data_IF_118144868442
#
_entry.id   IF_118144868442
#
_cell.length_a   1.000
_cell.length_b   1.000
_cell.length_c   1.000
_cell.angle_alpha   90.00
_cell.angle_beta   90.00
_cell.angle_gamma   90.00
#
_symmetry.space_group_name_H-M   'P 1'
#
loop_
_entity.id
_entity.type
_entity.pdbx_description
1 polymer ?
#
# COMPACT_ATOMS: atom_id res chain seq x y z
N UNK A 1 21.01 -3.76 -4.95
CA UNK A 1 20.52 -3.98 -3.96
C UNK A 1 20.56 -5.52 -3.73
N UNK A 2 21.01 -5.40 -2.20
CA UNK A 2 21.21 -7.21 -1.20
C UNK A 2 20.34 -8.17 -1.87
N UNK A 3 20.33 -9.18 -1.70
CA UNK A 3 19.87 -10.96 -2.55
C UNK A 3 19.93 -11.17 -1.29
N UNK A 4 19.15 -11.57 -0.10
CA UNK A 4 19.04 -12.27 0.99
C UNK A 4 18.77 -14.10 0.32
N UNK A 5 19.38 -14.91 0.94
CA UNK A 5 18.92 -15.88 0.09
C UNK A 5 18.50 -17.31 1.21
N UNK A 6 18.19 -17.02 2.11
CA UNK A 6 16.97 -17.80 3.26
C UNK A 6 17.22 -16.65 4.78
N UNK A 7 16.17 -17.13 5.41
CA UNK A 7 15.50 -16.21 6.68
C UNK A 7 16.68 -15.90 7.70
N UNK A 8 17.74 -17.01 7.50
CA UNK A 8 19.06 -16.59 8.66
C UNK A 8 20.08 -15.63 7.85
N UNK A 9 19.87 -15.35 6.65
CA UNK A 9 20.80 -14.21 6.01
C UNK A 9 19.89 -13.03 6.80
N UNK A 10 18.75 -13.36 6.29
CA UNK A 10 17.78 -11.80 6.53
C UNK A 10 18.12 -11.61 7.92
N UNK A 11 18.04 -12.37 9.13
CA UNK A 11 17.98 -12.38 10.25
C UNK A 11 19.30 -11.58 10.79
N UNK A 12 20.56 -12.28 10.02
CA UNK A 12 21.65 -11.83 10.30
C UNK A 12 21.75 -10.56 10.19
N UNK A 13 21.06 -9.66 9.03
CA UNK A 13 21.66 -8.67 8.20
C UNK A 13 20.49 -7.57 9.50
N UNK A 14 19.87 -7.96 10.10
CA UNK A 14 18.81 -6.74 10.95
C UNK A 14 19.94 -6.45 12.30
N UNK A 15 21.15 -7.34 12.59
CA UNK A 15 21.94 -6.69 13.42
C UNK A 15 22.76 -5.31 13.44
N UNK A 16 22.93 -4.85 11.75
CA UNK A 16 23.10 -3.94 11.35
C UNK A 16 22.52 -3.10 11.47
N UNK A 17 21.01 -2.72 12.19
CA UNK A 17 20.51 -2.09 12.16
C UNK A 17 19.91 -1.73 13.79
N UNK A 18 19.27 -0.88 14.41
CA UNK A 18 18.73 -0.06 15.75
C UNK A 18 17.36 -0.40 15.84
N UNK A 19 16.65 -0.75 14.35
CA UNK A 19 15.27 -0.97 14.59
C UNK A 19 14.99 -1.66 13.27
N UNK A 20 13.92 -3.15 13.18
CA UNK A 20 13.42 -2.77 12.13
C UNK A 20 12.13 -2.96 12.18
N UNK A 21 11.14 -1.94 10.69
CA UNK A 21 10.10 -1.11 10.98
C UNK A 21 9.23 -2.17 9.71
N UNK A 22 8.10 -2.04 10.73
CA UNK A 22 7.06 -2.71 9.40
C UNK A 22 6.18 -1.62 9.29
N UNK A 23 5.88 -0.90 7.81
CA UNK A 23 4.78 0.26 7.76
C UNK A 23 3.71 -0.29 7.73
N UNK A 24 2.97 1.34 7.22
CA UNK A 24 1.11 0.78 6.41
C UNK A 24 1.10 -0.18 5.57
N UNK A 25 -0.20 0.31 5.86
CA UNK A 25 -0.98 -0.75 4.79
C UNK A 25 -1.48 -2.24 5.15
N UNK A 26 -1.91 -3.00 4.59
CA UNK A 26 -3.04 -4.12 4.78
C UNK A 26 -2.08 -5.33 4.93
N UNK A 27 -0.68 -5.03 5.39
CA UNK A 27 0.55 -5.95 5.20
C UNK A 27 -0.04 -7.02 6.28
N UNK A 28 -0.53 -6.78 7.38
CA UNK A 28 -1.24 -8.29 8.11
C UNK A 28 -2.41 -8.53 7.62
N UNK A 29 -2.92 -8.50 6.26
CA UNK A 29 -4.05 -9.53 6.02
C UNK A 29 -3.58 -11.02 6.42
N UNK A 30 -4.56 -11.74 6.98
CA UNK A 30 -4.67 -13.41 6.70
C UNK A 30 -3.67 -14.46 5.96
N UNK A 31 -3.36 -13.88 4.71
CA UNK A 31 -2.67 -13.95 3.51
C UNK A 31 -1.38 -13.89 3.24
N UNK A 32 -0.87 -12.80 4.26
CA UNK A 32 0.46 -11.88 4.46
C UNK A 32 1.06 -12.54 5.25
N UNK A 33 -0.07 -13.07 6.74
CA UNK A 33 0.55 -13.22 7.86
C UNK A 33 1.19 -14.58 7.17
N UNK A 34 0.54 -15.65 7.00
CA UNK A 34 1.22 -16.62 6.50
C UNK A 34 2.19 -17.09 5.95
N UNK A 35 2.33 -16.33 4.90
CA UNK A 35 4.17 -15.76 4.53
C UNK A 35 4.93 -15.06 5.28
N UNK A 36 4.64 -14.92 6.59
CA UNK A 36 5.57 -14.30 7.55
C UNK A 36 6.41 -13.22 7.47
N UNK A 37 6.36 -12.84 6.08
CA UNK A 37 7.21 -11.60 6.18
C UNK A 37 6.84 -10.34 6.77
N UNK A 38 6.17 -9.92 6.97
CA UNK A 38 5.71 -8.52 7.61
C UNK A 38 5.25 -8.87 9.06
N UNK A 39 5.27 -10.03 9.86
CA UNK A 39 5.35 -10.43 10.89
C UNK A 39 6.63 -10.20 12.03
N UNK A 40 7.99 -9.72 11.23
CA UNK A 40 9.01 -9.48 11.56
C UNK A 40 9.55 -10.86 12.80
N UNK A 41 9.05 -11.90 12.30
CA UNK A 41 9.79 -13.14 12.98
C UNK A 41 10.87 -13.25 12.83
N UNK A 42 11.51 -13.11 11.59
CA UNK A 42 12.81 -13.37 11.28
C UNK A 42 13.92 -12.06 11.83
N UNK A 43 13.35 -11.17 12.42
CA UNK A 43 14.05 -10.16 13.22
C UNK A 43 14.62 -10.94 14.88
N UNK A 44 16.07 -10.52 14.89
CA UNK A 44 16.33 -11.20 16.19
C UNK A 44 15.97 -10.48 17.31
N UNK A 45 15.62 -11.06 18.92
CA UNK A 45 14.77 -9.97 20.06
C UNK A 45 15.90 -8.97 20.55
N UNK A 46 16.94 -9.18 20.66
CA UNK A 46 18.57 -7.95 20.60
C UNK A 46 18.17 -6.29 19.27
N UNK A 47 16.75 -6.68 18.28
CA UNK A 47 17.24 -5.60 17.55
C UNK A 47 15.38 -5.17 17.78
N UNK A 48 14.75 -3.84 17.97
CA UNK A 48 13.94 -3.68 17.89
C UNK A 48 13.01 -3.58 16.66
N UNK A 49 11.61 -4.28 17.54
CA UNK A 49 10.73 -4.10 16.15
C UNK A 49 9.49 -3.03 16.23
N UNK A 50 9.41 -2.91 15.17
CA UNK A 50 8.38 -1.13 15.53
C UNK A 50 7.17 -1.28 14.33
N UNK A 51 6.14 -1.39 14.80
CA UNK A 51 4.66 -1.59 13.70
C UNK A 51 4.07 -0.23 13.54
N UNK A 52 4.04 0.61 12.87
CA UNK A 52 3.69 1.93 12.41
C UNK A 52 2.51 2.18 11.63
N UNK A 53 0.76 1.84 11.80
CA UNK A 53 0.16 2.30 11.27
C UNK A 53 -0.51 1.12 10.27
N UNK A 54 0.18 -0.16 10.78
CA UNK A 54 -0.34 -1.18 10.11
C UNK A 54 -1.78 -2.07 10.42
N UNK A 55 -1.95 -2.14 9.08
CA UNK A 55 -3.80 -3.00 9.10
C UNK A 55 -3.47 -4.26 8.71
N UNK A 56 -4.67 -5.20 9.36
CA UNK A 56 -5.36 -6.44 9.00
C UNK A 56 -6.17 -6.27 8.12
N UNK A 57 -6.94 -5.61 7.48
CA UNK A 57 -7.74 -5.51 6.57
C UNK A 57 -9.00 -6.18 6.61
N UNK A 58 -8.98 -6.92 8.55
CA UNK A 58 -10.15 -7.66 8.67
C UNK A 58 -11.01 -7.02 10.07
N UNK A 59 -12.26 -7.25 9.83
CA UNK A 59 -12.23 -7.52 11.30
C UNK A 59 -12.02 -8.10 12.48
N UNK A 60 -11.95 -9.50 12.01
CA UNK A 60 -11.25 -10.51 12.80
C UNK A 60 -10.02 -11.83 12.20
N UNK A 61 -9.35 -12.21 13.12
CA UNK A 61 -8.32 -12.99 12.68
C UNK A 61 -9.20 -14.49 12.78
N UNK A 62 -8.67 -15.19 11.16
CA UNK A 62 -9.06 -16.70 11.39
C UNK A 62 -8.70 -17.58 12.62
N UNK A 63 -9.36 -18.20 13.58
CA UNK A 63 -8.72 -19.20 14.27
C UNK A 63 -7.63 -20.37 14.22
N UNK A 64 -7.39 -20.49 12.76
CA UNK A 64 -6.42 -21.50 12.63
C UNK A 64 -4.89 -20.80 12.79
N UNK A 65 -5.49 -18.93 12.99
CA UNK A 65 -4.16 -17.88 12.59
C UNK A 65 -3.95 -17.47 14.32
N UNK A 66 -4.84 -17.51 15.48
CA UNK A 66 -4.74 -17.14 16.48
C UNK A 66 -3.39 -16.77 17.31
N UNK A 67 -2.74 -18.49 16.84
CA UNK A 67 -1.43 -18.31 18.03
C UNK A 67 -0.22 -17.73 17.05
N UNK A 68 -0.31 -17.62 16.00
CA UNK A 68 0.31 -17.27 15.16
C UNK A 68 0.83 -15.43 15.54
N UNK A 69 -0.64 -14.85 15.50
CA UNK A 69 -0.74 -13.44 15.58
C UNK A 69 -0.78 -13.24 17.03
N UNK A 70 -1.02 -13.74 17.68
CA UNK A 70 -0.56 -13.77 19.05
C UNK A 70 1.00 -13.40 19.33
N UNK A 71 1.62 -14.64 18.71
CA UNK A 71 2.90 -14.90 18.93
C UNK A 71 4.10 -13.63 18.40
N UNK A 72 3.72 -13.45 17.08
CA UNK A 72 4.42 -12.21 16.46
C UNK A 72 4.13 -11.12 17.03
N UNK A 73 2.52 -10.60 17.52
CA UNK A 73 3.01 -9.49 17.91
C UNK A 73 2.82 -8.88 19.27
N UNK A 74 3.31 -9.98 20.28
CA UNK A 74 3.91 -9.82 21.77
C UNK A 74 5.62 -9.76 21.29
N UNK A 75 5.62 -10.15 20.36
CA UNK A 75 7.21 -9.75 20.16
C UNK A 75 7.72 -8.41 19.31
N UNK A 76 6.58 -7.44 19.08
CA UNK A 76 7.11 -6.12 18.74
C UNK A 76 6.90 -4.69 19.59
N UNK A 77 8.13 -4.65 19.57
CA UNK A 77 8.34 -3.75 20.67
C UNK A 77 7.29 -2.64 20.58
N UNK A 78 7.11 -1.67 19.74
CA UNK A 78 6.33 -0.38 19.11
C UNK A 78 5.06 -0.93 17.88
N UNK A 79 3.76 -1.04 18.98
CA UNK A 79 2.48 -1.09 17.98
C UNK A 79 1.87 0.22 17.48
N UNK A 80 1.24 0.65 16.66
CA UNK A 80 0.50 1.53 16.46
C UNK A 80 -0.71 0.69 15.21
N UNK A 81 -2.09 0.96 14.99
CA UNK A 81 -2.99 0.69 14.14
C UNK A 81 -3.26 1.98 13.22
N UNK A 82 -3.74 2.08 11.93
CA UNK A 82 -4.10 2.40 11.14
C UNK A 82 -6.49 2.79 11.53
N UNK A 83 -6.40 1.62 11.96
CA UNK A 83 -7.55 1.48 12.42
C UNK A 83 -8.40 0.66 13.41
N UNK A 84 -9.74 1.35 13.91
CA UNK A 84 -9.82 0.82 15.11
C UNK A 84 -10.42 -0.72 15.37
N UNK A 85 -10.64 -1.42 14.02
CA UNK A 85 -10.58 -2.84 14.06
C UNK A 85 -8.95 -3.82 14.48
N UNK A 86 -8.06 -3.11 13.68
CA UNK A 86 -6.85 -3.49 14.11
C UNK A 86 -6.15 -2.91 15.15
N UNK A 87 -6.63 -1.92 15.93
CA UNK A 87 -6.62 -1.61 17.74
C UNK A 87 -7.21 -3.33 18.71
N UNK A 88 -8.55 -3.57 18.17
CA UNK A 88 -9.01 -4.57 19.02
C UNK A 88 -8.08 -5.72 19.01
N UNK A 89 -7.86 -6.30 17.21
CA UNK A 89 -7.63 -7.29 17.33
C UNK A 89 -6.06 -7.75 18.13
N UNK A 90 -4.99 -6.22 18.02
CA UNK A 90 -4.11 -6.15 19.04
C UNK A 90 -4.55 -5.89 20.89
N UNK A 91 -5.57 -5.56 21.58
CA UNK A 91 -5.65 -5.86 22.66
C UNK A 91 -6.06 -7.01 22.94
N UNK A 92 -6.86 -7.84 21.95
CA UNK A 92 -7.32 -9.02 22.09
C UNK A 92 -6.11 -9.73 22.17
N UNK A 93 -4.99 -9.87 21.69
CA UNK A 93 -3.79 -10.93 21.72
C UNK A 93 -2.77 -10.79 22.40
N UNK A 94 -2.83 -9.49 22.71
CA UNK A 94 -1.30 -8.78 23.56
C UNK A 94 -2.21 -8.13 25.14
N UNK A 95 -3.11 -7.98 25.23
CA UNK A 95 -3.68 -7.02 26.05
C UNK A 95 -3.41 -5.88 26.09
N UNK A 96 -2.49 -5.34 24.83
CA UNK A 96 -2.07 -3.48 25.05
C UNK A 96 -3.10 -2.92 24.07
N UNK A 97 -2.64 -1.94 24.89
CA UNK A 97 -3.68 -0.56 24.30
C UNK A 97 -2.47 0.39 23.24
N UNK A 98 -2.93 0.24 22.04
CA UNK A 98 -2.15 1.10 21.01
C UNK A 98 -2.72 2.55 20.62
N UNK A 99 -1.87 3.44 19.97
CA UNK A 99 -2.31 4.22 19.60
C UNK A 99 -2.76 4.09 18.13
N UNK A 100 -4.25 4.92 17.57
CA UNK A 100 -4.71 5.04 16.27
C UNK A 100 -4.32 6.23 15.44
N UNK A 101 -3.51 5.77 14.11
CA UNK A 101 -2.36 6.74 13.68
C UNK A 101 -2.53 7.11 12.46
N UNK A 102 -2.26 8.34 11.58
CA UNK A 102 -2.88 7.64 10.19
C UNK A 102 -1.81 7.19 9.12
N UNK A 103 -2.32 6.46 7.82
CA UNK A 103 -1.31 6.24 7.09
C UNK A 103 -0.62 7.41 6.98
N UNK A 104 1.38 6.66 6.76
CA UNK A 104 2.74 8.08 6.05
C UNK A 104 2.09 8.84 5.35
N UNK A 105 1.33 8.55 4.18
CA UNK A 105 0.99 9.27 3.36
C UNK A 105 0.02 10.49 3.45
N UNK A 106 -0.46 10.42 4.56
CA UNK A 106 -1.19 11.93 5.13
C UNK A 106 -0.33 12.24 6.17
N UNK A 107 0.90 12.27 6.28
CA UNK A 107 1.84 12.95 7.19
C UNK A 107 2.69 14.18 6.62
N UNK A 108 2.84 14.03 4.95
CA UNK A 108 3.35 15.51 4.39
C UNK A 108 2.00 16.24 4.34
N UNK A 109 2.19 17.48 3.75
CA UNK A 109 1.05 18.05 2.88
C UNK A 109 2.00 18.06 1.65
N UNK A 110 0.32 18.88 0.83
CA UNK A 110 0.84 18.56 -0.81
C UNK A 110 1.91 19.43 -0.89
N UNK A 111 2.67 20.55 -0.80
CA UNK A 111 3.57 21.14 -0.97
C UNK A 111 5.05 20.26 -0.60
N UNK A 112 4.62 19.63 -0.06
CA UNK A 112 5.80 18.37 0.66
C UNK A 112 5.70 17.52 -0.63
N UNK A 113 5.06 16.72 -0.80
CA UNK A 113 4.80 15.90 -1.97
C UNK A 113 5.36 16.42 -3.18
N UNK A 114 5.00 17.58 -3.46
CA UNK A 114 4.92 18.57 -5.00
C UNK A 114 6.87 17.81 -5.13
N UNK A 115 7.21 18.41 -3.78
CA UNK A 115 8.91 18.25 -4.08
C UNK A 115 9.17 16.95 -4.02
N UNK A 116 8.77 15.77 -3.86
CA UNK A 116 9.46 14.36 -4.42
C UNK A 116 8.98 14.16 -5.42
N UNK A 117 7.64 14.51 -6.30
CA UNK A 117 7.27 14.42 -7.29
C UNK A 117 7.93 15.03 -8.49
N UNK A 118 8.02 13.93 -10.00
CA UNK A 118 8.79 14.13 -11.20
C UNK A 118 8.39 15.66 -11.14
N UNK A 119 9.55 16.75 -11.62
CA UNK A 119 8.80 18.51 -11.80
C UNK A 119 8.09 18.68 -12.94
N UNK A 120 8.29 17.84 -14.20
CA UNK A 120 8.28 17.83 -15.88
C UNK A 120 6.95 16.97 -16.29
N UNK A 121 5.30 17.70 -16.09
CA UNK A 121 4.29 16.70 -16.83
C UNK A 121 4.58 15.77 -17.90
N UNK A 122 4.69 14.69 -17.53
CA UNK A 122 4.66 13.42 -18.02
C UNK A 122 3.48 13.52 -19.50
N UNK A 123 2.62 13.67 -18.94
CA UNK A 123 1.15 13.51 -20.30
C UNK A 123 1.00 15.11 -20.31
N UNK A 124 1.02 15.57 -21.65
CA UNK A 124 0.66 16.86 -21.78
C UNK A 124 -0.40 17.22 -22.16
N UNK A 125 -1.09 15.94 -22.91
CA UNK A 125 -2.40 16.02 -23.11
C UNK A 125 -3.72 16.33 -21.95
N UNK A 126 -4.82 16.68 -22.00
CA UNK A 126 -5.78 16.94 -21.06
C UNK A 126 -5.96 15.20 -20.63
N UNK A 127 -6.40 14.59 -19.78
CA UNK A 127 -6.37 13.18 -19.29
C UNK A 127 -6.96 13.03 -18.16
N UNK A 128 -7.49 11.73 -18.21
CA UNK A 128 -8.42 10.85 -16.96
C UNK A 128 -7.59 9.97 -16.49
N UNK A 129 -6.88 10.28 -14.98
CA UNK A 129 -5.66 9.54 -14.55
C UNK A 129 -6.55 8.13 -14.26
N UNK A 130 -6.33 6.42 -14.15
CA UNK A 130 -6.74 5.72 -13.70
C UNK A 130 -5.99 4.75 -13.04
N UNK A 131 -6.39 4.38 -11.80
CA UNK A 131 -5.32 3.61 -11.29
C UNK A 131 -6.55 2.66 -10.34
N UNK A 132 -6.47 1.36 -10.57
CA UNK A 132 -7.50 0.56 -9.96
C UNK A 132 -6.98 -0.96 -9.88
N UNK A 133 -7.66 -1.47 -8.44
CA UNK A 133 -6.22 -2.41 -7.96
C UNK A 133 -7.69 -3.53 -8.41
N UNK A 134 -8.53 -3.72 -8.91
CA UNK A 134 -9.00 -5.36 -9.42
C UNK A 134 -10.13 -4.62 -11.04
N UNK A 135 -10.69 -5.89 -11.27
CA UNK A 135 -10.93 -5.97 -12.51
C UNK A 135 -12.81 -5.63 -12.93
N UNK A 136 -13.36 -4.35 -11.92
CA UNK A 136 -14.41 -3.83 -11.87
C UNK A 136 -14.69 -3.69 -13.40
N UNK A 137 -15.72 -4.40 -14.43
CA UNK A 137 -16.04 -3.56 -15.32
C UNK A 137 -17.11 -2.34 -15.76
N UNK A 138 -17.57 -1.81 -14.52
CA UNK A 138 -18.29 -0.59 -14.29
C UNK A 138 -17.63 0.56 -14.27
N UNK A 139 -16.14 0.34 -13.28
CA UNK A 139 -15.19 1.44 -13.61
C UNK A 139 -14.76 1.61 -14.42
N UNK A 140 -14.84 0.74 -15.94
CA UNK A 140 -14.03 1.03 -16.87
C UNK A 140 -15.07 1.70 -17.89
N UNK A 141 -16.11 0.75 -17.91
CA UNK A 141 -17.52 1.83 -18.49
C UNK A 141 -17.93 2.72 -18.24
N UNK A 142 -17.40 3.49 -16.69
CA UNK A 142 -18.03 5.05 -16.27
C UNK A 142 -16.73 5.37 -17.00
N UNK A 143 -15.61 5.58 -16.99
CA UNK A 143 -14.54 6.23 -17.47
C UNK A 143 -14.02 6.54 -18.88
N UNK A 144 -14.79 5.28 -19.81
CA UNK A 144 -15.34 5.53 -21.06
C UNK A 144 -16.45 6.59 -21.33
N UNK A 145 -17.63 6.72 -20.77
CA UNK A 145 -18.51 7.19 -20.89
C UNK A 145 -17.78 8.96 -20.24
N UNK A 146 -16.98 8.92 -19.12
CA UNK A 146 -16.26 10.41 -18.69
C UNK A 146 -15.06 10.67 -19.63
N UNK A 147 -14.40 9.86 -20.47
CA UNK A 147 -14.01 10.39 -21.90
C UNK A 147 -14.32 10.85 -22.99
N UNK A 148 -16.44 10.29 -23.23
CA UNK A 148 -17.17 10.96 -23.85
C UNK A 148 -17.28 12.55 -23.77
N UNK A 149 -17.28 12.82 -22.79
CA UNK A 149 -18.28 13.96 -22.31
C UNK A 149 -17.05 14.90 -21.94
N UNK A 150 -15.49 14.59 -21.85
CA UNK A 150 -14.32 15.52 -21.51
C UNK A 150 -13.55 15.86 -22.33
N UNK A 151 -13.70 14.73 -23.31
CA UNK A 151 -12.22 14.73 -24.50
C UNK A 151 -10.76 14.25 -24.25
N UNK A 152 -10.87 14.23 -22.79
CA UNK A 152 -9.55 13.62 -22.14
C UNK A 152 -9.19 12.31 -23.04
N UNK A 153 -7.84 12.46 -23.17
CA UNK A 153 -7.44 11.15 -22.75
C UNK A 153 -7.62 10.05 -21.84
N UNK A 154 -7.86 8.74 -21.94
CA UNK A 154 -7.49 7.47 -20.78
C UNK A 154 -5.92 7.29 -20.55
N UNK A 155 -5.15 8.18 -19.45
CA UNK A 155 -4.10 7.31 -18.96
C UNK A 155 -4.19 6.04 -17.86
N UNK A 156 -3.97 4.88 -17.76
CA UNK A 156 -3.94 4.21 -16.49
C UNK A 156 -2.44 3.49 -16.59
N UNK A 157 -2.52 3.31 -15.17
CA UNK A 157 -1.34 2.29 -14.57
C UNK A 157 -2.25 0.94 -14.68
N UNK A 158 -1.53 0.08 -15.55
CA UNK A 158 -1.90 -1.59 -15.80
C UNK A 158 -1.56 -2.22 -14.65
N UNK A 159 -2.47 -3.79 -14.33
CA UNK A 159 -1.70 -4.45 -13.32
C UNK A 159 -0.59 -5.17 -14.05
N UNK A 160 0.90 -5.20 -13.44
CA UNK A 160 1.68 -5.97 -13.61
C UNK A 160 2.29 -7.63 -13.37
N UNK A 161 1.16 -7.71 -12.32
CA UNK A 161 0.86 -9.34 -11.60
C UNK A 161 -0.04 -10.00 -12.27
N UNK A 162 -1.39 -9.51 -13.17
CA UNK A 162 -2.70 -10.18 -13.17
C UNK A 162 -2.93 -9.52 -15.12
N UNK A 163 -2.95 -10.40 -16.11
CA UNK A 163 -3.99 -9.82 -17.18
C UNK A 163 -5.49 -9.81 -17.18
N UNK A 164 -5.95 -8.46 -16.94
CA UNK A 164 -7.11 -7.93 -17.36
C UNK A 164 -7.75 -7.25 -18.62
N UNK A 165 -8.41 -8.25 -19.88
CA UNK A 165 -8.21 -8.26 -21.15
C UNK A 165 -9.76 -6.76 -21.09
N UNK A 166 -10.02 -6.55 -20.04
CA UNK A 166 -10.73 -5.28 -20.44
C UNK A 166 -9.83 -3.93 -20.67
N UNK A 167 -8.58 -3.77 -20.40
CA UNK A 167 -8.07 -3.21 -19.81
C UNK A 167 -7.45 -3.04 -21.18
N UNK A 168 -7.55 -3.68 -22.14
CA UNK A 168 -6.61 -3.72 -23.55
C UNK A 168 -7.57 -2.16 -24.25
N UNK A 169 -9.13 -2.59 -24.28
CA UNK A 169 -10.24 -1.63 -24.90
C UNK A 169 -10.72 -0.56 -24.63
N UNK A 170 -9.90 0.49 -23.17
CA UNK A 170 -10.50 1.47 -22.96
C UNK A 170 -9.33 2.30 -22.56
N UNK A 171 -8.32 2.39 -22.47
CA UNK A 171 -6.88 3.06 -22.14
C UNK A 171 -6.42 3.07 -23.72
N UNK A 172 -5.76 4.49 -23.82
CA UNK A 172 -5.27 5.06 -24.48
C UNK A 172 -3.77 5.00 -24.68
N UNK A 173 -2.88 5.48 -23.27
CA UNK A 173 -1.93 5.56 -22.85
C UNK A 173 -1.60 4.74 -21.53
N UNK A 174 -0.37 3.57 -21.40
CA UNK A 174 -0.43 3.01 -20.26
C UNK A 174 1.08 3.29 -20.10
N UNK A 175 1.36 4.52 -19.42
CA UNK A 175 3.16 4.37 -18.63
C UNK A 175 3.56 3.25 -18.15
N UNK A 176 4.69 2.26 -18.28
CA UNK A 176 5.56 1.27 -18.08
C UNK A 176 6.19 1.75 -17.36
N UNK A 177 7.07 1.63 -16.35
CA UNK A 177 8.75 1.86 -15.78
C UNK A 177 8.18 3.07 -14.47
N UNK A 178 6.81 3.16 -14.07
CA UNK A 178 6.29 4.40 -13.35
C UNK A 178 7.23 4.43 -11.87
N UNK A 179 7.69 5.44 -11.69
CA UNK A 179 8.15 5.46 -10.53
C UNK A 179 7.22 6.21 -9.21
N UNK A 180 7.56 5.91 -7.94
CA UNK A 180 7.04 6.92 -7.06
C UNK A 180 6.46 8.37 -7.41
N UNK A 181 7.67 9.28 -7.82
CA UNK A 181 7.43 10.35 -7.90
C UNK A 181 6.83 10.74 -9.46
N UNK A 182 6.78 9.38 -10.43
CA UNK A 182 5.78 9.83 -11.67
C UNK A 182 4.94 9.49 -11.57
N UNK A 183 4.44 8.46 -10.45
CA UNK A 183 2.81 8.37 -9.67
C UNK A 183 2.18 9.80 -9.13
N UNK A 184 3.28 10.53 -8.53
CA UNK A 184 2.71 11.69 -7.79
C UNK A 184 2.08 12.62 -9.07
N UNK A 185 3.44 12.88 -9.87
CA UNK A 185 3.14 14.15 -11.38
C UNK A 185 1.56 13.06 -12.16
N UNK A 186 1.14 12.06 -12.58
CA UNK A 186 0.33 11.81 -13.04
C UNK A 186 -0.76 12.19 -12.65
N UNK A 187 -0.82 12.22 -10.91
CA UNK A 187 -2.17 12.46 -9.88
C UNK A 187 -2.07 13.64 -10.08
N UNK A 188 -1.20 14.48 -9.52
CA UNK A 188 -1.21 15.84 -9.66
C UNK A 188 -1.62 16.87 -11.04
N UNK A 189 -1.16 16.58 -12.29
CA UNK A 189 -1.78 16.67 -13.39
C UNK A 189 -2.59 16.27 -14.18
N UNK A 190 -3.51 15.48 -13.76
CA UNK A 190 -4.38 14.65 -14.19
C UNK A 190 -6.22 15.61 -13.89
N UNK A 191 -7.06 15.63 -15.40
CA UNK A 191 -8.19 16.54 -15.14
C UNK A 191 -8.71 15.58 -14.54
N UNK A 192 -9.11 14.49 -14.33
CA UNK A 192 -9.90 13.89 -13.38
C UNK A 192 -8.99 12.60 -12.99
N UNK A 193 -9.58 12.26 -11.74
CA UNK A 193 -8.40 10.96 -11.03
C UNK A 193 -10.34 9.78 -11.11
N UNK A 194 -9.55 8.83 -11.61
CA UNK A 194 -11.09 7.75 -11.45
C UNK A 194 -10.02 6.36 -10.13
N UNK A 195 -10.08 6.30 -9.52
CA UNK A 195 -9.50 4.84 -8.75
C UNK A 195 -10.93 4.48 -7.46
N UNK A 196 -9.86 2.95 -7.01
CA UNK A 196 -10.47 2.66 -6.34
C UNK A 196 -8.72 2.24 -5.24
N UNK A 197 -8.37 2.46 -5.19
CA UNK A 197 -6.91 2.25 -4.32
C UNK A 197 -7.00 3.32 -3.15
N UNK A 198 -7.00 3.19 -1.95
CA UNK A 198 -6.79 3.99 -0.80
C UNK A 198 -5.79 4.65 -1.04
N UNK A 199 -4.79 4.74 -1.41
CA UNK A 199 -3.34 5.86 -1.74
C UNK A 199 -3.61 6.00 -2.62
N UNK A 200 -4.50 5.96 -3.85
CA UNK A 200 -4.54 6.64 -4.83
C UNK A 200 -5.83 7.97 -4.34
N UNK A 201 -6.93 7.29 -3.81
CA UNK A 201 -7.44 8.09 -3.17
C UNK A 201 -6.96 9.60 -2.54
N UNK A 202 -5.77 9.09 -1.47
CA UNK A 202 -5.21 10.06 -0.40
C UNK A 202 -4.44 10.64 -1.27
N UNK A 203 -4.21 10.69 -2.45
CA UNK A 203 -3.00 11.57 -3.62
C UNK A 203 -3.71 12.13 -4.16
N UNK A 204 -4.72 12.02 -4.53
CA UNK A 204 -6.09 12.86 -5.48
C UNK A 204 -6.66 14.28 -4.89
#
# INVERSE_FOLDING_TARGET
>A
SKIFKDWNDISKSCHSYKAVVVGSDQLWLPSNIEGDYYTLNFVPDSVKKIAYATSFGVAEIPKIQEKKVAYFLNRIDFLSAREESGKKIIKKFTGRNVPLVCDPALLLDDSEWDEIATPNRIIKEPYIFCYFMGNNPWQRRFVLELKKKTECKIVSLLHLDQYIASDESYVDKSPYDVSPADFLNLVKNANYVCTDSFHGTVFS
#
